data_IF_657450589790
#
_entry.id   IF_657450589790
#
_cell.length_a   1.000
_cell.length_b   1.000
_cell.length_c   1.000
_cell.angle_alpha   90.00
_cell.angle_beta   90.00
_cell.angle_gamma   90.00
#
_symmetry.space_group_name_H-M   'P 1'
#
loop_
_entity.id
_entity.type
_entity.pdbx_description
1 polymer ?
#
# COMPACT_ATOMS: atom_id res chain seq x y z
N UNK A 1 24.53 36.97 -3.52
CA UNK A 1 24.86 36.04 -3.91
C UNK A 1 24.49 35.38 -5.16
N UNK A 2 25.39 34.24 -5.67
CA UNK A 2 25.51 33.60 -6.99
C UNK A 2 24.61 32.78 -7.56
N UNK A 3 23.80 33.64 -8.70
CA UNK A 3 22.77 33.32 -9.41
C UNK A 3 23.20 31.86 -9.81
N UNK A 4 24.12 31.62 -10.39
CA UNK A 4 24.44 29.87 -10.95
C UNK A 4 24.54 29.33 -10.04
N UNK A 5 24.77 29.20 -8.67
CA UNK A 5 24.74 28.59 -7.64
C UNK A 5 22.92 28.71 -7.02
N UNK A 6 22.87 29.26 -7.49
CA UNK A 6 21.11 29.00 -6.94
C UNK A 6 20.40 28.51 -7.84
N UNK A 7 20.73 28.53 -9.14
CA UNK A 7 20.25 27.75 -9.91
C UNK A 7 20.21 26.16 -10.31
N UNK A 8 21.77 25.89 -9.73
CA UNK A 8 22.03 24.92 -9.32
C UNK A 8 21.60 23.90 -8.47
N UNK A 9 21.25 24.54 -7.45
CA UNK A 9 20.12 23.95 -6.34
C UNK A 9 18.86 23.97 -6.39
N UNK A 10 18.42 24.77 -7.49
CA UNK A 10 16.91 25.02 -8.14
C UNK A 10 16.94 23.62 -8.98
N UNK A 11 17.66 23.29 -9.54
CA UNK A 11 18.28 21.85 -10.28
C UNK A 11 18.13 20.54 -9.27
N UNK A 12 18.83 20.61 -8.60
CA UNK A 12 18.78 19.37 -7.13
C UNK A 12 17.60 19.16 -6.83
N UNK A 13 17.13 20.73 -6.07
CA UNK A 13 15.36 20.37 -5.79
C UNK A 13 14.47 19.44 -6.81
N UNK A 14 14.62 19.78 -7.73
CA UNK A 14 13.93 18.74 -9.21
C UNK A 14 14.45 17.59 -9.16
N UNK A 15 15.55 17.18 -9.16
CA UNK A 15 16.03 15.54 -8.57
C UNK A 15 15.40 15.06 -7.43
N UNK A 16 15.70 15.85 -6.53
CA UNK A 16 15.19 15.24 -5.37
C UNK A 16 13.39 14.87 -4.93
N UNK A 17 12.74 16.25 -5.88
CA UNK A 17 11.26 15.80 -5.96
C UNK A 17 11.04 14.31 -6.43
N UNK A 18 11.93 13.61 -7.65
CA UNK A 18 11.69 12.34 -7.87
C UNK A 18 12.27 11.41 -7.44
N UNK A 19 13.05 11.68 -6.93
CA UNK A 19 13.89 10.69 -5.51
C UNK A 19 14.11 11.58 -4.33
N UNK A 20 13.19 10.82 -3.40
CA UNK A 20 13.50 11.92 -2.06
C UNK A 20 14.69 11.76 -1.16
N UNK A 21 15.35 10.69 -1.48
CA UNK A 21 16.56 10.04 -1.01
C UNK A 21 17.97 11.53 -1.39
N UNK A 22 18.04 11.86 -2.12
CA UNK A 22 18.52 13.23 -2.68
C UNK A 22 18.23 14.57 -1.69
N UNK A 23 16.83 14.36 -0.75
CA UNK A 23 16.73 15.68 0.12
C UNK A 23 17.69 16.06 0.81
N UNK A 24 18.66 15.79 1.84
CA UNK A 24 20.17 15.12 2.29
C UNK A 24 21.10 16.57 1.99
N UNK A 25 21.64 16.01 0.03
CA UNK A 25 22.11 16.78 -0.19
C UNK A 25 21.76 18.07 -0.73
N UNK A 26 20.53 18.51 -1.00
CA UNK A 26 20.32 20.02 -1.11
C UNK A 26 19.80 20.71 -0.27
N UNK A 27 19.61 19.69 1.01
CA UNK A 27 20.03 20.78 2.38
C UNK A 27 21.00 21.08 2.52
N UNK A 28 21.98 20.45 2.47
CA UNK A 28 23.36 20.98 2.51
C UNK A 28 23.55 21.84 1.37
N UNK A 29 23.37 21.86 0.57
CA UNK A 29 23.80 23.23 -0.58
C UNK A 29 23.23 24.11 0.26
N UNK A 30 22.06 24.27 0.36
CA UNK A 30 20.89 25.59 0.97
C UNK A 30 21.93 26.18 2.53
N UNK A 31 22.20 25.20 2.93
CA UNK A 31 23.12 25.72 4.61
C UNK A 31 24.35 26.54 3.77
N UNK A 32 25.09 25.76 2.90
CA UNK A 32 26.19 26.49 2.80
C UNK A 32 25.74 27.95 2.03
N UNK A 33 24.88 27.74 0.43
CA UNK A 33 24.32 29.23 0.59
C UNK A 33 24.14 30.29 1.52
N UNK A 34 22.96 29.82 2.19
CA UNK A 34 22.81 30.76 3.23
C UNK A 34 23.88 31.05 4.56
N UNK A 35 24.78 30.25 4.69
CA UNK A 35 26.13 30.38 6.10
C UNK A 35 25.17 30.05 6.79
N UNK A 36 24.55 29.04 7.14
CA UNK A 36 23.85 28.33 8.09
C UNK A 36 24.82 27.17 8.82
N UNK A 37 23.97 26.94 10.15
CA UNK A 37 24.86 25.77 10.44
C UNK A 37 24.42 24.63 10.95
N UNK A 38 22.86 24.67 10.49
CA UNK A 38 22.32 23.12 10.37
C UNK A 38 20.64 23.14 9.81
N UNK A 39 19.97 22.63 9.45
CA UNK A 39 18.95 22.61 8.63
C UNK A 39 17.75 21.29 8.75
N UNK A 40 16.67 21.74 8.62
CA UNK A 40 15.46 20.41 8.39
C UNK A 40 14.71 20.72 7.58
N UNK A 41 14.44 19.78 6.85
CA UNK A 41 13.07 19.81 5.78
C UNK A 41 12.24 18.56 6.39
N UNK A 42 11.41 18.66 6.49
CA UNK A 42 9.71 18.22 7.11
C UNK A 42 9.03 17.78 5.62
N UNK A 43 8.46 17.20 5.58
CA UNK A 43 6.99 16.87 4.67
C UNK A 43 6.23 16.08 5.47
N UNK A 44 5.04 15.99 6.11
CA UNK A 44 4.07 15.10 7.02
C UNK A 44 2.67 15.14 6.43
N UNK A 45 1.78 14.22 5.92
CA UNK A 45 0.54 14.07 5.82
C UNK A 45 -0.26 12.97 6.30
N UNK A 46 -0.99 13.34 7.37
CA UNK A 46 -1.53 11.70 8.26
C UNK A 46 -2.53 11.22 7.49
N UNK A 47 -2.70 11.98 6.23
CA UNK A 47 -3.95 10.92 5.23
C UNK A 47 -2.38 9.95 4.41
N UNK A 48 -1.69 10.24 3.86
CA UNK A 48 -0.37 10.01 3.01
C UNK A 48 0.68 9.74 3.85
N UNK A 49 0.52 8.81 4.85
CA UNK A 49 1.92 8.87 6.23
C UNK A 49 3.45 8.25 4.78
N UNK A 50 2.83 7.55 3.88
CA UNK A 50 3.89 6.81 2.73
C UNK A 50 5.18 7.97 2.04
N UNK A 51 4.09 9.44 1.64
CA UNK A 51 4.69 10.50 1.25
C UNK A 51 5.68 11.56 2.35
N UNK A 52 5.73 11.03 3.60
CA UNK A 52 6.11 11.41 4.92
C UNK A 52 7.47 11.60 5.01
N UNK A 53 8.35 12.32 4.83
CA UNK A 53 10.28 12.40 5.42
C UNK A 53 9.98 13.69 6.31
N UNK A 54 11.50 12.97 6.92
CA UNK A 54 12.30 14.55 7.96
C UNK A 54 13.69 14.19 7.52
N UNK A 55 14.32 15.29 6.71
CA UNK A 55 15.81 15.43 6.59
C UNK A 55 16.32 16.32 7.64
N UNK A 56 17.51 15.72 7.98
CA UNK A 56 18.48 16.77 8.98
C UNK A 56 19.57 17.16 8.57
N UNK A 57 20.21 18.33 8.52
CA UNK A 57 21.85 18.54 8.05
C UNK A 57 22.22 18.76 9.27
N UNK A 58 23.69 18.39 9.95
CA UNK A 58 24.29 18.32 11.20
C UNK A 58 23.42 19.07 12.32
N UNK A 59 22.13 18.21 12.27
CA UNK A 59 21.70 18.59 13.79
C UNK A 59 21.65 17.37 14.17
N UNK A 60 22.74 16.95 16.04
CA UNK A 60 22.62 16.36 16.69
C UNK A 60 21.87 15.52 16.63
N UNK A 61 21.93 14.45 16.83
CA UNK A 61 20.98 13.22 17.29
C UNK A 61 20.29 13.20 18.68
N UNK A 62 21.17 13.72 19.77
CA UNK A 62 20.41 13.89 21.27
C UNK A 62 19.35 15.10 20.80
N UNK A 63 19.23 16.13 20.08
CA UNK A 63 17.94 17.35 20.01
C UNK A 63 16.91 17.13 18.82
N UNK A 64 17.10 16.00 17.70
CA UNK A 64 15.70 15.50 17.55
C UNK A 64 15.15 14.37 18.53
N UNK A 65 15.89 13.57 19.12
CA UNK A 65 15.26 13.05 20.18
C UNK A 65 14.05 13.58 20.79
N UNK A 66 14.58 14.64 21.79
CA UNK A 66 14.15 15.63 22.72
C UNK A 66 13.02 16.44 21.97
N UNK A 67 13.26 16.60 20.69
CA UNK A 67 12.29 17.75 19.42
C UNK A 67 11.10 16.38 19.91
N UNK A 68 11.82 15.34 19.00
CA UNK A 68 10.47 14.33 18.63
C UNK A 68 9.74 13.29 19.52
N UNK A 69 10.32 13.23 20.78
CA UNK A 69 8.91 13.72 22.42
C UNK A 69 7.95 14.58 22.18
N UNK A 70 6.81 14.01 22.64
CA UNK A 70 5.66 14.58 22.90
C UNK A 70 4.96 15.84 22.78
N UNK A 71 6.32 16.78 23.86
CA UNK A 71 6.43 18.08 24.69
C UNK A 71 7.16 19.03 23.49
N UNK A 72 7.90 18.24 22.51
CA UNK A 72 8.60 18.96 21.56
C UNK A 72 7.55 19.64 20.51
N UNK A 73 6.98 19.03 19.96
CA UNK A 73 6.02 19.03 19.30
C UNK A 73 5.00 19.58 19.31
N UNK A 74 4.66 19.55 20.61
CA UNK A 74 3.31 20.49 21.18
C UNK A 74 4.08 21.80 21.50
N UNK A 75 5.33 22.13 21.86
CA UNK A 75 5.21 23.48 22.35
C UNK A 75 5.63 24.00 20.57
N UNK A 76 6.52 23.46 20.17
CA UNK A 76 6.80 23.89 18.14
C UNK A 76 5.44 24.35 18.25
N UNK A 77 4.40 23.52 18.07
CA UNK A 77 2.91 23.55 17.07
C UNK A 77 2.33 24.35 17.34
N UNK A 78 2.43 24.94 19.16
CA UNK A 78 1.79 25.74 19.82
C UNK A 78 2.23 27.34 19.71
N UNK A 79 3.49 27.22 19.46
CA UNK A 79 4.33 28.56 19.30
C UNK A 79 4.33 29.39 17.59
N UNK A 80 4.57 28.36 16.72
CA UNK A 80 4.71 28.44 15.43
C UNK A 80 3.63 28.45 14.36
N UNK A 81 3.14 27.79 14.84
CA UNK A 81 1.56 27.51 13.65
C UNK A 81 0.86 28.87 13.90
N UNK A 82 1.02 29.41 15.70
CA UNK A 82 -0.20 31.04 14.60
C UNK A 82 0.83 31.79 13.89
N UNK A 83 1.94 32.00 13.97
CA UNK A 83 2.68 32.72 13.34
C UNK A 83 2.85 32.40 11.95
N UNK A 84 2.84 31.18 11.43
CA UNK A 84 2.45 30.06 10.39
C UNK A 84 0.75 30.46 9.68
N UNK A 85 0.12 30.76 10.58
CA UNK A 85 -1.26 31.22 10.12
C UNK A 85 -1.17 32.79 9.97
N UNK A 86 -0.55 33.75 10.31
CA UNK A 86 -0.52 34.80 10.09
C UNK A 86 -0.12 35.11 8.64
N UNK A 87 1.33 34.33 8.40
CA UNK A 87 2.21 34.22 7.54
C UNK A 87 1.49 33.30 6.40
N UNK A 88 1.67 33.49 4.49
CA UNK A 88 0.94 32.98 3.70
C UNK A 88 1.88 31.77 3.65
N UNK A 89 1.52 30.38 2.93
CA UNK A 89 2.70 29.57 2.27
C UNK A 89 3.26 30.19 1.48
N UNK A 90 4.56 29.62 1.69
CA UNK A 90 5.84 30.27 0.80
C UNK A 90 6.43 31.64 1.15
N UNK A 91 5.91 32.04 2.56
CA UNK A 91 6.73 33.41 3.30
C UNK A 91 7.77 32.64 3.93
N UNK A 92 8.61 33.37 4.22
CA UNK A 92 9.63 32.91 5.38
C UNK A 92 9.53 34.13 6.54
N UNK A 93 9.40 33.11 7.81
CA UNK A 93 10.04 33.99 8.86
C UNK A 93 11.08 33.85 9.50
N UNK A 94 11.47 34.69 10.65
CA UNK A 94 12.78 34.40 11.22
C UNK A 94 12.78 34.72 12.86
N UNK A 95 13.19 34.00 13.64
CA UNK A 95 13.25 34.00 15.08
C UNK A 95 14.14 34.22 15.82
N UNK A 96 14.23 35.00 17.15
CA UNK A 96 15.78 35.13 17.46
C UNK A 96 15.19 34.53 18.71
N UNK A 97 16.09 33.15 19.58
CA UNK A 97 15.83 33.31 20.68
C UNK A 97 16.69 33.01 22.13
N UNK A 98 17.42 33.99 22.03
CA UNK A 98 18.16 34.16 23.32
C UNK A 98 17.24 34.85 24.21
N UNK A 99 15.90 35.44 23.29
CA UNK A 99 15.43 36.05 24.73
C UNK A 99 14.37 34.90 25.44
N UNK A 100 14.17 33.82 24.65
CA UNK A 100 13.35 32.56 25.49
C UNK A 100 14.32 32.22 26.47
N UNK A 101 15.58 32.39 26.96
CA UNK A 101 16.00 32.17 27.49
C UNK A 101 15.63 33.05 29.03
N UNK A 102 15.60 34.00 28.98
CA UNK A 102 14.86 35.55 30.08
C UNK A 102 13.63 34.74 30.77
N UNK A 103 13.00 33.79 29.62
CA UNK A 103 11.64 33.69 30.19
C UNK A 103 11.32 32.00 30.73
N UNK A 104 11.93 31.58 31.75
CA UNK A 104 11.98 30.03 31.97
C UNK A 104 10.85 29.08 32.73
N UNK A 105 9.65 30.36 33.36
CA UNK A 105 8.34 30.03 33.94
C UNK A 105 7.23 29.45 32.44
N UNK A 106 8.00 29.91 31.51
CA UNK A 106 7.25 29.63 30.02
C UNK A 106 7.25 28.76 29.43
N UNK A 107 6.76 28.38 28.28
CA UNK A 107 6.39 27.31 27.35
C UNK A 107 7.70 27.90 26.09
N UNK A 108 8.32 29.50 26.24
CA UNK A 108 9.54 29.59 25.63
C UNK A 108 10.84 28.95 26.04
N UNK A 109 11.11 29.42 27.44
CA UNK A 109 12.02 28.56 28.57
C UNK A 109 12.26 27.00 28.47
N UNK A 110 11.00 26.19 28.46
CA UNK A 110 11.15 25.16 28.34
C UNK A 110 11.70 24.55 26.91
N UNK A 111 10.90 25.01 25.93
CA UNK A 111 11.61 24.66 24.91
C UNK A 111 13.03 25.13 24.36
N UNK A 112 13.41 26.40 24.74
CA UNK A 112 15.36 26.66 24.69
C UNK A 112 15.79 25.83 25.31
N UNK A 113 15.50 25.57 26.87
CA UNK A 113 16.31 24.38 27.45
C UNK A 113 16.11 22.59 26.95
N UNK A 114 15.21 22.52 26.67
CA UNK A 114 15.26 21.13 25.90
C UNK A 114 15.43 21.05 24.67
N UNK A 115 15.53 21.66 23.42
CA UNK A 115 15.34 21.41 22.33
C UNK A 115 16.64 22.48 21.51
N UNK A 116 16.53 23.69 21.89
CA UNK A 116 17.50 25.14 21.48
C UNK A 116 18.80 24.58 22.42
N UNK A 117 19.05 24.38 23.80
CA UNK A 117 20.57 24.75 24.20
C UNK A 117 21.46 23.55 24.04
N UNK A 118 20.70 22.27 23.53
CA UNK A 118 21.72 21.15 23.03
C UNK A 118 22.48 21.22 21.97
N UNK A 119 21.43 21.86 21.45
CA UNK A 119 21.77 21.73 19.80
C UNK A 119 22.73 23.29 19.43
N UNK A 120 22.27 24.19 20.39
CA UNK A 120 23.39 25.67 20.03
C UNK A 120 22.77 26.53 19.23
N UNK A 121 21.45 26.40 19.25
CA UNK A 121 20.32 27.17 17.73
C UNK A 121 20.09 28.35 18.24
N UNK A 122 20.49 29.64 17.44
CA UNK A 122 20.00 30.77 18.07
C UNK A 122 19.21 31.25 17.36
N UNK A 123 19.47 31.47 16.55
CA UNK A 123 18.34 31.93 14.75
C UNK A 123 17.61 31.03 14.28
N UNK A 124 16.62 31.29 14.07
CA UNK A 124 15.95 30.41 13.09
C UNK A 124 15.34 31.33 12.08
N UNK A 125 15.65 30.87 10.83
CA UNK A 125 14.29 31.24 9.38
C UNK A 125 13.90 30.05 8.72
N UNK A 126 12.71 29.92 8.89
CA UNK A 126 12.19 29.35 8.20
C UNK A 126 10.97 29.46 6.90
N UNK A 127 10.47 28.21 6.11
CA UNK A 127 9.64 28.38 5.02
C UNK A 127 8.61 27.59 5.02
N UNK A 128 7.40 27.79 5.11
CA UNK A 128 6.35 27.43 5.06
C UNK A 128 5.77 26.71 3.92
N UNK A 129 6.32 25.54 3.57
CA UNK A 129 5.95 24.97 2.21
C UNK A 129 4.21 24.43 2.01
N UNK A 130 3.93 23.81 2.64
CA UNK A 130 2.66 23.65 2.45
C UNK A 130 1.89 23.56 4.35
N UNK A 131 0.14 23.46 4.11
CA UNK A 131 -0.19 23.24 5.01
C UNK A 131 -2.22 23.09 4.97
N UNK A 132 -2.42 22.09 5.82
CA UNK A 132 -3.94 21.93 5.60
C UNK A 132 -3.95 21.43 7.22
N UNK A 133 -5.11 20.75 7.48
CA UNK A 133 -5.79 20.04 8.38
C UNK A 133 -5.12 18.82 8.80
N UNK A 134 -4.44 17.87 7.85
CA UNK A 134 -3.78 16.98 8.60
C UNK A 134 -2.57 16.69 7.63
N UNK A 135 -1.93 18.06 7.02
CA UNK A 135 -0.60 18.17 6.34
C UNK A 135 0.17 19.46 7.22
N UNK A 136 1.25 19.46 7.09
CA UNK A 136 2.56 20.43 7.13
C UNK A 136 3.50 20.36 6.42
N UNK A 137 4.60 21.45 5.88
CA UNK A 137 5.65 21.17 5.21
C UNK A 137 6.41 22.43 5.88
N UNK A 138 7.98 21.86 5.99
CA UNK A 138 8.19 23.72 6.43
C UNK A 138 10.04 22.79 5.99
N UNK A 139 10.35 23.96 5.77
CA UNK A 139 12.39 24.40 5.41
C UNK A 139 12.18 25.32 6.79
N UNK A 140 13.64 24.29 7.81
CA UNK A 140 14.12 25.68 8.81
C UNK A 140 15.55 25.82 8.47
N UNK A 141 15.74 26.77 8.58
CA UNK A 141 17.58 26.48 9.02
C UNK A 141 17.89 27.17 9.70
N UNK A 142 19.05 27.44 10.59
CA UNK A 142 19.32 27.56 11.60
C UNK A 142 20.67 28.00 11.98
N UNK A 143 20.70 29.14 12.90
CA UNK A 143 22.32 30.02 13.35
C UNK A 143 22.84 29.67 14.61
N UNK A 144 23.78 29.62 15.14
CA UNK A 144 24.46 29.68 16.42
C UNK A 144 24.57 31.46 16.69
N UNK A 145 24.67 31.44 18.15
CA UNK A 145 24.83 32.70 18.83
C UNK A 145 26.56 33.21 17.95
N UNK A 146 27.22 33.13 17.46
CA UNK A 146 28.30 33.09 16.90
C UNK A 146 28.25 33.28 15.64
N UNK A 147 27.03 33.56 15.02
CA UNK A 147 26.91 33.73 13.32
C UNK A 147 26.05 34.96 13.65
N UNK A 148 25.85 35.67 12.32
CA UNK A 148 25.31 36.83 12.48
C UNK A 148 23.47 36.69 11.67
N UNK A 149 22.90 37.80 12.59
CA UNK A 149 21.54 37.27 12.10
C UNK A 149 21.19 37.43 10.61
N UNK A 150 19.70 36.41 10.36
CA UNK A 150 19.72 36.52 8.78
C UNK A 150 19.43 37.88 7.65
N UNK A 151 20.17 38.07 6.99
CA UNK A 151 20.14 39.42 6.17
C UNK A 151 19.03 38.84 5.19
N UNK A 152 18.25 39.82 4.91
CA UNK A 152 17.17 40.31 3.81
C UNK A 152 17.70 39.24 2.32
N UNK A 153 18.79 39.91 2.08
CA UNK A 153 19.42 38.65 1.21
C UNK A 153 19.07 37.69 1.15
N UNK A 154 18.95 36.77 1.87
CA UNK A 154 19.15 35.25 2.64
C UNK A 154 17.74 35.08 2.85
N UNK A 155 16.80 35.89 3.34
CA UNK A 155 15.44 35.42 3.59
C UNK A 155 14.66 35.78 2.37
N UNK A 156 15.11 36.00 1.15
CA UNK A 156 14.81 36.35 -0.39
C UNK A 156 14.91 35.09 -0.91
N UNK A 157 15.89 35.02 -0.56
CA UNK A 157 17.10 33.62 -1.12
C UNK A 157 15.85 32.09 -0.69
N UNK A 158 15.44 32.10 0.86
CA UNK A 158 14.59 30.98 0.87
C UNK A 158 13.22 31.22 0.56
N UNK A 159 13.02 32.67 0.50
CA UNK A 159 11.58 32.61 0.02
C UNK A 159 11.60 32.42 -1.47
N UNK A 160 12.38 32.48 -2.20
CA UNK A 160 12.72 31.80 -3.62
C UNK A 160 12.79 30.22 -4.09
N UNK A 161 13.43 29.54 -3.13
CA UNK A 161 13.52 28.59 -2.99
C UNK A 161 12.51 27.53 -2.88
N UNK A 162 11.84 28.42 -1.42
CA UNK A 162 10.64 27.78 -1.14
C UNK A 162 9.71 27.07 -2.46
N UNK A 163 9.28 28.22 -2.93
CA UNK A 163 8.58 27.91 -4.19
C UNK A 163 9.24 26.54 -5.25
N UNK A 164 9.92 26.68 -5.39
CA UNK A 164 10.66 25.46 -5.97
C UNK A 164 10.77 24.03 -5.22
N UNK A 165 10.94 23.92 -3.94
CA UNK A 165 10.56 23.34 -3.00
C UNK A 165 9.33 22.73 -3.09
N UNK A 166 8.51 23.59 -2.91
CA UNK A 166 6.89 23.62 -3.21
C UNK A 166 6.13 22.42 -3.96
N UNK A 167 7.07 23.05 -5.66
CA UNK A 167 6.66 22.25 -6.67
C UNK A 167 7.47 20.74 -6.99
N UNK A 168 8.06 20.44 -6.27
CA UNK A 168 9.19 19.30 -5.88
C UNK A 168 8.35 18.35 -4.74
N UNK A 169 7.82 18.93 -4.35
CA UNK A 169 7.16 18.23 -2.33
C UNK A 169 5.75 17.78 -3.43
N UNK A 170 5.44 18.81 -4.34
CA UNK A 170 3.90 18.34 -5.25
C UNK A 170 3.98 17.01 -6.11
N UNK A 171 5.10 17.34 -7.37
CA UNK A 171 5.79 15.85 -8.06
C UNK A 171 5.77 14.92 -6.72
N UNK A 172 6.49 14.95 -5.84
CA UNK A 172 7.06 14.26 -5.10
C UNK A 172 5.78 13.06 -4.64
N UNK A 173 4.84 13.88 -4.44
CA UNK A 173 3.16 13.64 -3.80
C UNK A 173 2.42 12.69 -4.77
N UNK A 174 2.40 13.21 -6.41
CA UNK A 174 1.87 12.50 -7.36
C UNK A 174 2.60 11.40 -8.21
N UNK A 175 3.88 11.58 -7.38
CA UNK A 175 4.53 10.48 -8.07
C UNK A 175 4.10 9.06 -7.08
N UNK A 176 4.49 9.38 -6.01
CA UNK A 176 3.99 8.52 -4.65
C UNK A 176 2.80 7.89 -4.11
N UNK A 177 1.88 8.60 -4.97
CA UNK A 177 0.37 8.24 -5.42
C UNK A 177 0.45 7.41 -6.53
N UNK A 178 0.98 7.48 -7.27
CA UNK A 178 0.65 6.63 -9.01
C UNK A 178 1.67 5.56 -7.89
N UNK A 179 2.28 5.17 -7.33
CA UNK A 179 3.28 3.62 -7.07
C UNK A 179 2.87 3.20 -6.08
N UNK A 180 1.92 3.67 -4.92
CA UNK A 180 1.43 2.63 -4.05
C UNK A 180 -0.36 2.63 -4.54
N UNK A 181 -0.65 3.06 -5.40
CA UNK A 181 -2.46 2.95 -6.10
C UNK A 181 -1.84 1.52 -6.95
N UNK A 182 -1.07 1.23 -7.47
CA UNK A 182 -1.11 -0.03 -8.43
C UNK A 182 0.25 -0.95 -7.25
N UNK A 183 0.95 -0.73 -6.95
CA UNK A 183 1.33 -1.83 -5.90
C UNK A 183 0.49 -2.33 -4.81
N UNK A 184 -0.54 -1.41 -3.96
CA UNK A 184 -1.39 -2.40 -3.14
C UNK A 184 -2.82 -2.79 -3.94
N UNK A 185 -2.90 -2.47 -5.15
CA UNK A 185 -4.31 -3.06 -5.77
C UNK A 185 -3.27 -4.42 -6.02
N UNK A 186 -2.21 -4.46 -6.77
CA UNK A 186 -1.68 -5.96 -7.09
C UNK A 186 -1.35 -6.90 -5.68
N UNK A 187 -1.24 -6.01 -4.33
CA UNK A 187 -1.17 -7.14 -3.54
C UNK A 187 -2.08 -7.20 -2.74
N UNK A 188 -3.53 -6.82 -3.25
CA UNK A 188 -4.91 -7.22 -2.84
C UNK A 188 -5.02 -8.51 -4.12
N UNK A 189 -4.72 -8.24 -5.09
CA UNK A 189 -5.25 -9.52 -6.29
C UNK A 189 -4.56 -10.76 -5.75
N UNK A 190 -3.25 -10.09 -5.02
CA UNK A 190 -2.79 -11.39 -4.70
C UNK A 190 -3.32 -12.52 -3.47
N UNK A 191 -4.14 -11.84 -2.60
CA UNK A 191 -4.95 -12.53 -1.92
C UNK A 191 -6.13 -12.97 -2.08
N UNK A 192 -6.40 -13.15 -3.65
CA UNK A 192 -7.51 -14.18 -3.99
C UNK A 192 -6.70 -15.19 -4.47
N UNK A 193 -7.48 -16.31 -4.26
CA UNK A 193 -6.95 -17.70 -4.60
C UNK A 193 -7.51 -18.28 -5.91
N UNK A 194 -8.18 -17.30 -6.56
CA UNK A 194 -7.93 -17.48 -8.24
C UNK A 194 -6.81 -16.78 -8.70
N UNK A 195 -6.72 -17.96 -9.76
CA UNK A 195 -5.79 -16.82 -10.03
C UNK A 195 -6.20 -16.10 -11.32
N UNK A 196 -5.63 -14.87 -11.66
CA UNK A 196 -5.95 -14.04 -12.59
C UNK A 196 -5.01 -13.40 -13.40
N UNK A 197 -5.40 -13.67 -14.64
CA UNK A 197 -4.45 -13.21 -15.98
C UNK A 197 -5.28 -12.16 -16.83
N UNK A 198 -4.57 -11.01 -17.20
CA UNK A 198 -4.93 -9.87 -18.26
C UNK A 198 -4.18 -10.15 -19.57
N UNK A 199 -4.89 -10.28 -20.22
CA UNK A 199 -4.78 -10.52 -21.77
C UNK A 199 -5.60 -9.45 -22.46
N UNK A 200 -4.83 -8.82 -23.73
CA UNK A 200 -4.95 -7.82 -24.61
C UNK A 200 -5.84 -8.12 -25.56
N UNK A 201 -5.70 -7.69 -26.09
CA UNK A 201 -7.04 -7.85 -27.77
C UNK A 201 -6.68 -8.97 -29.11
N UNK A 202 -5.15 -9.25 -28.53
CA UNK A 202 -5.07 -9.92 -29.56
C UNK A 202 -4.23 -11.48 -28.91
N UNK A 203 -4.91 -11.31 -27.37
CA UNK A 203 -4.92 -12.86 -26.47
C UNK A 203 -3.46 -12.73 -25.61
N UNK A 204 -2.54 -11.52 -25.99
CA UNK A 204 -1.35 -11.26 -25.62
C UNK A 204 -0.83 -11.27 -23.76
N UNK A 205 -0.18 -11.96 -23.53
CA UNK A 205 -0.27 -12.08 -21.73
C UNK A 205 0.12 -10.47 -21.60
N UNK A 206 -0.65 -10.12 -20.93
CA UNK A 206 -0.44 -8.23 -19.74
C UNK A 206 -0.14 -8.39 -18.24
N UNK A 207 -0.39 -9.20 -17.70
CA UNK A 207 -0.78 -9.49 -16.03
C UNK A 207 -1.27 -10.46 -15.26
N UNK A 208 -0.26 -10.83 -14.51
CA UNK A 208 -0.67 -12.19 -13.98
C UNK A 208 -0.65 -12.37 -11.94
N UNK A 209 -1.92 -12.57 -11.09
CA UNK A 209 -1.19 -12.60 -10.19
C UNK A 209 -0.60 -13.79 -9.36
N UNK A 210 -0.02 -13.32 -8.07
CA UNK A 210 0.77 -14.78 -7.63
C UNK A 210 0.07 -16.13 -8.00
N UNK A 211 -1.52 -16.03 -7.86
CA UNK A 211 -1.85 -17.24 -7.43
C UNK A 211 -1.92 -18.02 -9.33
N UNK A 212 -1.94 -17.05 -10.31
CA UNK A 212 -2.08 -17.77 -11.37
C UNK A 212 -0.53 -18.15 -11.97
N UNK A 213 -0.13 -17.48 -11.58
CA UNK A 213 1.74 -17.55 -12.08
C UNK A 213 1.95 -18.86 -11.34
N UNK A 214 1.79 -19.22 -9.94
CA UNK A 214 1.66 -20.52 -9.24
C UNK A 214 1.05 -21.69 -10.47
N UNK A 215 -0.25 -21.08 -10.76
CA UNK A 215 -0.69 -22.38 -11.58
C UNK A 215 -0.07 -22.42 -12.79
N UNK A 216 0.14 -21.65 -13.38
CA UNK A 216 0.55 -21.82 -14.39
C UNK A 216 2.48 -22.57 -14.56
N UNK A 217 2.92 -22.42 -13.24
CA UNK A 217 4.44 -22.99 -13.39
C UNK A 217 4.35 -24.43 -13.18
N UNK A 218 3.41 -24.62 -11.99
CA UNK A 218 3.24 -26.16 -11.71
C UNK A 218 2.20 -27.11 -12.31
N UNK A 219 1.50 -26.51 -12.90
CA UNK A 219 0.38 -27.32 -14.08
C UNK A 219 0.82 -27.39 -15.22
N UNK A 220 1.15 -26.62 -16.52
CA UNK A 220 1.74 -25.83 -17.46
C UNK A 220 0.42 -26.08 -18.73
N UNK A 221 -0.65 -25.50 -17.85
CA UNK A 221 -2.10 -25.32 -18.40
C UNK A 221 -2.39 -24.61 -19.56
N UNK A 222 -0.97 -23.59 -19.38
CA UNK A 222 -0.74 -22.95 -20.86
C UNK A 222 0.85 -22.09 -21.07
N UNK A 223 0.54 -22.23 -21.95
CA UNK A 223 1.78 -21.95 -22.89
C UNK A 223 1.77 -20.45 -23.48
N UNK A 224 2.84 -20.07 -24.04
CA UNK A 224 3.16 -18.49 -24.94
C UNK A 224 3.77 -18.81 -26.50
N UNK A 225 3.33 -18.69 -27.26
CA UNK A 225 4.06 -18.32 -28.64
C UNK A 225 5.43 -17.26 -28.22
N UNK A 226 6.19 -17.24 -29.24
CA UNK A 226 6.78 -15.94 -29.95
C UNK A 226 6.31 -14.36 -29.15
N UNK A 227 5.45 -14.39 -29.42
CA UNK A 227 4.84 -12.81 -29.48
C UNK A 227 4.10 -12.80 -28.26
N UNK A 228 4.35 -13.59 -26.88
CA UNK A 228 3.19 -14.00 -25.63
C UNK A 228 2.34 -14.02 -25.58
N UNK A 229 1.67 -14.70 -26.34
CA UNK A 229 0.10 -14.97 -27.07
C UNK A 229 0.22 -16.40 -26.14
N UNK A 230 -1.14 -16.12 -25.23
CA UNK A 230 -2.04 -17.10 -24.44
C UNK A 230 -2.09 -18.36 -25.43
N UNK A 231 -1.82 -19.14 -25.34
CA UNK A 231 -2.13 -20.78 -25.94
C UNK A 231 -2.84 -22.27 -25.14
N UNK A 232 -3.39 -23.04 -25.04
CA UNK A 232 -3.72 -24.03 -24.08
C UNK A 232 -3.26 -25.24 -25.00
N UNK A 233 -3.49 -25.85 -24.34
CA UNK A 233 -3.16 -27.47 -25.59
C UNK A 233 -4.03 -27.70 -26.58
N UNK A 234 -3.95 -28.14 -27.42
CA UNK A 234 -4.45 -28.27 -28.66
C UNK A 234 -5.79 -28.73 -29.05
N UNK A 235 -6.21 -29.66 -27.89
CA UNK A 235 -7.09 -29.77 -28.13
C UNK A 235 -8.73 -29.02 -27.33
N UNK A 236 -8.11 -28.32 -26.72
CA UNK A 236 -9.07 -27.27 -25.97
C UNK A 236 -9.14 -25.61 -26.43
N UNK A 237 -8.14 -25.45 -27.90
CA UNK A 237 -7.08 -24.15 -28.16
C UNK A 237 -8.64 -23.37 -29.00
N UNK A 238 -8.93 -24.48 -29.75
CA UNK A 238 -10.21 -23.61 -30.42
C UNK A 238 -11.51 -23.12 -29.31
N UNK A 239 -11.81 -23.71 -28.86
CA UNK A 239 -12.77 -23.51 -27.37
C UNK A 239 -11.95 -22.44 -26.62
N UNK A 240 -11.16 -21.93 -26.25
CA UNK A 240 -10.18 -21.32 -26.06
C UNK A 240 -10.53 -19.88 -26.06
N UNK A 241 -10.04 -19.95 -28.02
CA UNK A 241 -9.96 -18.87 -28.23
C UNK A 241 -11.51 -18.05 -28.78
N UNK A 242 -12.58 -18.93 -28.66
CA UNK A 242 -13.86 -19.09 -28.62
C UNK A 242 -14.37 -17.96 -27.65
N UNK A 243 -14.02 -18.76 -26.22
CA UNK A 243 -14.02 -17.74 -24.63
C UNK A 243 -13.41 -16.55 -25.02
N UNK A 244 -12.51 -16.35 -25.20
CA UNK A 244 -11.91 -14.90 -25.58
C UNK A 244 -12.86 -13.96 -26.58
N UNK A 245 -12.82 -14.75 -27.80
CA UNK A 245 -13.64 -13.12 -28.62
C UNK A 245 -15.17 -13.45 -27.90
N UNK A 246 -15.70 -14.05 -27.28
CA UNK A 246 -17.09 -14.23 -26.74
C UNK A 246 -16.73 -12.17 -25.61
N UNK A 247 -16.04 -13.02 -25.17
CA UNK A 247 -15.27 -11.56 -24.24
C UNK A 247 -14.89 -10.49 -24.30
N UNK A 248 -14.53 -10.30 -25.65
CA UNK A 248 -13.77 -9.44 -26.31
C UNK A 248 -15.49 -8.26 -27.11
N UNK A 249 -16.19 -9.45 -27.21
CA UNK A 249 -17.32 -9.20 -28.46
C UNK A 249 -18.35 -8.16 -27.26
N UNK A 250 -18.58 -8.52 -26.56
CA UNK A 250 -19.46 -8.11 -25.20
C UNK A 250 -18.77 -6.77 -24.51
N UNK A 251 -17.72 -6.30 -25.20
CA UNK A 251 -16.87 -4.97 -24.84
C UNK A 251 -17.52 -3.89 -26.09
N UNK A 252 -18.27 -4.70 -26.79
CA UNK A 252 -18.87 -3.92 -28.29
C UNK A 252 -20.50 -4.06 -28.06
N UNK A 253 -20.84 -5.09 -27.54
CA UNK A 253 -22.73 -5.05 -27.52
C UNK A 253 -22.97 -5.37 -26.23
N UNK A 254 -23.37 -4.27 -25.05
CA UNK A 254 -24.34 -3.69 -23.71
C UNK A 254 -24.84 -4.92 -23.28
N UNK A 255 -24.94 -6.54 -24.26
CA UNK A 255 -26.18 -7.51 -23.90
C UNK A 255 -26.36 -8.53 -24.09
N UNK A 256 -25.32 -9.34 -23.70
CA UNK A 256 -25.37 -10.71 -23.63
C UNK A 256 -24.97 -11.78 -22.68
N UNK A 257 -25.29 -12.74 -22.69
CA UNK A 257 -24.51 -13.53 -20.92
C UNK A 257 -23.56 -13.50 -20.94
N UNK A 258 -22.91 -13.50 -19.84
CA UNK A 258 -21.37 -13.17 -19.29
C UNK A 258 -20.77 -14.29 -19.63
N UNK A 259 -19.72 -14.26 -20.26
CA UNK A 259 -18.49 -14.85 -19.49
C UNK A 259 -18.32 -16.41 -20.28
N UNK A 260 -18.33 -16.96 -20.97
CA UNK A 260 -18.11 -19.01 -21.01
C UNK A 260 -16.94 -19.12 -20.26
N UNK A 261 -17.34 -20.63 -20.50
CA UNK A 261 -16.83 -21.81 -19.23
C UNK A 261 -15.85 -22.51 -19.95
N UNK A 262 -14.68 -22.51 -19.86
CA UNK A 262 -13.91 -23.90 -20.46
C UNK A 262 -13.53 -24.83 -19.20
N UNK A 263 -13.00 -25.31 -19.35
CA UNK A 263 -12.51 -26.66 -18.40
C UNK A 263 -11.37 -27.38 -19.24
N UNK A 264 -10.19 -27.08 -18.69
CA UNK A 264 -9.26 -27.57 -18.81
C UNK A 264 -9.03 -28.99 -18.07
N UNK A 265 -7.51 -29.48 -18.58
CA UNK A 265 -7.19 -31.09 -17.98
C UNK A 265 -5.54 -30.69 -18.09
N UNK A 266 -4.30 -30.91 -16.86
CA UNK A 266 -3.26 -30.96 -17.40
C UNK A 266 -2.70 -32.03 -17.75
N UNK A 267 -1.42 -32.84 -17.70
CA UNK A 267 -0.82 -33.93 -17.95
C UNK A 267 -1.28 -35.05 -17.11
N UNK A 268 -1.88 -34.61 -15.86
CA UNK A 268 -1.77 -35.40 -14.72
C UNK A 268 -3.16 -35.56 -14.71
N UNK A 269 -4.00 -35.02 -15.02
CA UNK A 269 -5.39 -35.04 -14.62
C UNK A 269 -6.56 -34.34 -14.01
N UNK A 270 -5.35 -33.48 -13.83
CA UNK A 270 -6.11 -32.27 -13.15
C UNK A 270 -6.84 -31.42 -13.51
N UNK A 271 -8.35 -30.90 -13.14
CA UNK A 271 -9.15 -30.46 -13.89
C UNK A 271 -9.37 -28.92 -13.04
N UNK A 272 -8.83 -27.70 -14.33
CA UNK A 272 -8.98 -26.42 -14.27
C UNK A 272 -10.34 -25.82 -15.10
N UNK A 273 -11.21 -25.05 -14.15
CA UNK A 273 -12.01 -24.12 -14.87
C UNK A 273 -11.50 -22.55 -15.09
N UNK A 274 -11.28 -22.76 -16.39
CA UNK A 274 -11.47 -21.10 -16.92
C UNK A 274 -12.25 -20.24 -17.16
N UNK A 275 -12.37 -19.18 -16.67
CA UNK A 275 -13.84 -17.47 -17.26
C UNK A 275 -13.20 -16.75 -17.89
N UNK A 276 -13.46 -16.51 -19.10
CA UNK A 276 -13.13 -15.12 -19.59
C UNK A 276 -14.09 -13.92 -19.48
N UNK A 277 -14.12 -12.92 -18.79
CA UNK A 277 -14.83 -11.49 -18.77
C UNK A 277 -14.21 -10.09 -18.91
N UNK A 278 -14.94 -9.72 -19.99
CA UNK A 278 -14.34 -8.53 -20.31
C UNK A 278 -13.96 -7.35 -19.10
N UNK A 279 -12.89 -7.06 -19.10
CA UNK A 279 -12.56 -5.76 -18.16
C UNK A 279 -13.12 -4.77 -17.86
N UNK A 280 -14.29 -4.41 -18.70
CA UNK A 280 -15.10 -2.90 -18.55
C UNK A 280 -16.07 -3.18 -17.99
N UNK A 281 -16.57 -4.34 -17.84
CA UNK A 281 -17.48 -4.78 -16.79
C UNK A 281 -17.50 -4.51 -15.46
N UNK A 282 -15.96 -4.43 -14.95
CA UNK A 282 -14.94 -3.71 -14.00
C UNK A 282 -15.18 -2.26 -13.70
N UNK A 283 -16.66 -2.10 -13.00
CA UNK A 283 -16.78 -0.15 -13.22
C UNK A 283 -16.06 0.22 -12.21
N UNK A 284 -15.49 -0.38 -10.83
CA UNK A 284 -14.45 0.42 -9.91
C UNK A 284 -12.96 0.17 -10.32
N UNK A 285 -12.43 -0.08 -11.37
CA UNK A 285 -11.12 0.13 -11.74
C UNK A 285 -11.41 0.49 -13.79
N UNK A 286 -11.95 1.24 -14.04
CA UNK A 286 -12.07 2.10 -15.10
C UNK A 286 -11.32 3.40 -14.71
N UNK A 287 -11.10 3.77 -13.93
CA UNK A 287 -9.79 5.21 -14.10
C UNK A 287 -8.46 4.52 -13.68
N UNK A 288 -8.06 2.97 -14.37
CA UNK A 288 -7.10 2.71 -13.74
C UNK A 288 -6.46 2.59 -15.53
N UNK A 289 -7.85 2.13 -16.36
CA UNK A 289 -7.55 1.42 -18.34
C UNK A 289 -7.33 3.04 -18.81
N UNK A 290 -5.68 2.57 -19.73
CA UNK A 290 -5.82 3.66 -20.64
C UNK A 290 -7.60 3.19 -21.83
N UNK A 291 -8.20 4.56 -21.55
CA UNK A 291 -9.21 4.25 -22.67
C UNK A 291 -8.79 3.75 -24.00
N UNK A 292 -8.12 3.18 -24.39
CA UNK A 292 -7.94 2.49 -25.67
C UNK A 292 -7.56 1.12 -25.87
N UNK A 293 -7.31 0.27 -24.54
CA UNK A 293 -6.83 -0.77 -24.25
C UNK A 293 -8.00 -1.75 -24.14
N UNK A 294 -8.37 -2.93 -24.82
CA UNK A 294 -9.43 -3.65 -24.91
C UNK A 294 -9.02 -4.80 -24.16
N UNK A 295 -8.89 -5.04 -22.91
CA UNK A 295 -8.37 -6.09 -21.70
C UNK A 295 -9.69 -7.27 -21.85
N UNK A 296 -9.69 -8.63 -21.25
CA UNK A 296 -10.14 -9.77 -21.29
C UNK A 296 -9.37 -10.64 -19.56
N UNK A 297 -10.38 -10.39 -18.80
CA UNK A 297 -9.85 -10.81 -17.44
C UNK A 297 -10.16 -12.36 -17.48
N UNK A 298 -8.78 -13.33 -17.84
CA UNK A 298 -8.95 -14.86 -17.52
C UNK A 298 -9.11 -15.44 -16.14
N UNK A 299 -9.99 -15.87 -15.71
CA UNK A 299 -9.68 -16.55 -14.44
C UNK A 299 -9.98 -17.81 -14.03
N UNK A 300 -8.78 -18.22 -13.27
CA UNK A 300 -8.66 -19.65 -13.47
C UNK A 300 -8.75 -20.53 -11.96
N UNK A 301 -9.31 -21.47 -12.08
CA UNK A 301 -9.99 -22.12 -10.66
C UNK A 301 -9.51 -23.70 -10.45
N UNK A 302 -9.03 -23.95 -9.64
CA UNK A 302 -8.51 -25.34 -9.80
C UNK A 302 -9.66 -26.39 -8.55
N UNK A 303 -10.05 -27.07 -9.05
CA UNK A 303 -11.22 -28.00 -9.07
C UNK A 303 -11.00 -29.07 -8.31
N UNK A 304 -9.77 -29.65 -7.75
CA UNK A 304 -8.94 -30.39 -6.47
C UNK A 304 -8.55 -29.34 -5.60
N UNK A 305 -8.70 -28.09 -5.20
CA UNK A 305 -8.55 -27.31 -4.28
C UNK A 305 -9.11 -27.94 -2.51
N UNK A 306 -8.59 -28.13 -2.09
CA UNK A 306 -9.45 -27.91 -0.14
C UNK A 306 -9.84 -26.89 0.24
N UNK A 307 -10.58 -27.23 0.73
CA UNK A 307 -11.49 -26.31 1.11
C UNK A 307 -10.68 -26.04 2.61
N UNK A 308 -10.10 -25.14 3.63
CA UNK A 308 -9.88 -24.52 4.76
C UNK A 308 -10.79 -23.88 5.51
N UNK A 309 -10.97 -24.53 6.86
CA UNK A 309 -12.07 -23.67 7.67
C UNK A 309 -11.19 -22.40 8.28
N UNK A 310 -12.55 -21.63 9.26
CA UNK A 310 -11.52 -21.01 9.96
C UNK A 310 -11.98 -21.29 11.26
N UNK A 311 -10.75 -22.02 11.52
CA UNK A 311 -10.89 -22.65 12.94
C UNK A 311 -11.15 -21.82 13.99
N UNK A 312 -10.51 -20.59 14.07
CA UNK A 312 -10.53 -19.36 15.26
C UNK A 312 -12.02 -19.22 15.41
N UNK A 313 -13.10 -19.16 14.43
CA UNK A 313 -14.16 -18.62 14.72
C UNK A 313 -14.91 -20.14 14.83
N UNK A 314 -14.51 -21.08 14.79
CA UNK A 314 -15.80 -22.81 14.80
C UNK A 314 -15.52 -22.78 16.40
N UNK A 315 -14.00 -22.21 17.09
CA UNK A 315 -13.52 -22.34 18.37
C UNK A 315 -14.48 -21.49 19.16
N UNK A 316 -14.37 -20.06 18.71
CA UNK A 316 -14.92 -19.11 19.65
C UNK A 316 -15.98 -19.09 19.94
N UNK A 317 -16.90 -19.59 18.16
CA UNK A 317 -18.59 -18.69 18.62
C UNK A 317 -19.30 -20.62 18.66
N UNK A 318 -18.78 -21.70 18.62
CA UNK A 318 -19.57 -23.00 18.68
C UNK A 318 -18.78 -23.44 19.68
N UNK A 319 -17.43 -23.10 20.06
CA UNK A 319 -16.93 -24.08 21.44
C UNK A 319 -16.45 -25.28 20.57
N UNK A 320 -16.45 -25.51 19.69
CA UNK A 320 -15.23 -26.48 18.74
C UNK A 320 -14.28 -27.05 19.49
N UNK A 321 -13.71 -27.90 20.05
CA UNK A 321 -12.51 -28.30 20.28
C UNK A 321 -11.58 -28.66 18.80
N UNK A 322 -10.06 -28.65 18.97
CA UNK A 322 -9.22 -28.79 18.18
C UNK A 322 -9.82 -29.52 17.12
N UNK A 323 -10.10 -31.39 17.81
CA UNK A 323 -10.54 -32.69 17.42
C UNK A 323 -11.75 -32.58 16.35
N UNK A 324 -12.73 -31.43 17.25
CA UNK A 324 -13.68 -31.81 15.86
C UNK A 324 -13.43 -30.32 14.78
N UNK A 325 -12.61 -29.34 15.19
CA UNK A 325 -12.62 -29.26 13.75
C UNK A 325 -11.39 -29.50 12.82
N UNK A 326 -10.69 -30.54 12.92
CA UNK A 326 -9.96 -31.46 12.23
C UNK A 326 -10.60 -32.32 11.71
N UNK A 327 -12.12 -33.07 12.22
CA UNK A 327 -13.31 -33.77 12.03
C UNK A 327 -13.82 -33.32 11.20
N UNK A 328 -14.32 -31.73 11.05
CA UNK A 328 -15.15 -30.92 10.23
C UNK A 328 -14.54 -30.52 8.87
N UNK A 329 -13.08 -30.13 8.87
CA UNK A 329 -11.80 -29.64 7.83
C UNK A 329 -12.07 -31.30 7.03
N UNK A 330 -11.80 -32.18 7.63
CA UNK A 330 -11.91 -33.52 6.66
C UNK A 330 -13.12 -33.81 5.71
N UNK A 331 -14.25 -33.49 6.55
CA UNK A 331 -15.96 -33.56 6.24
C UNK A 331 -16.05 -32.67 5.34
N UNK A 332 -15.58 -31.52 5.15
CA UNK A 332 -15.93 -30.64 3.80
C UNK A 332 -15.24 -30.75 2.59
N UNK A 333 -14.25 -31.47 2.95
CA UNK A 333 -13.60 -32.14 1.71
C UNK A 333 -13.29 -33.36 1.53
N UNK A 334 -14.56 -33.95 1.53
CA UNK A 334 -15.57 -34.60 1.13
C UNK A 334 -14.88 -36.35 1.77
N UNK A 335 -14.42 -36.33 2.76
CA UNK A 335 -13.92 -37.63 3.06
C UNK A 335 -15.07 -37.91 4.17
N UNK A 336 -15.89 -39.14 3.83
CA UNK A 336 -16.77 -40.17 4.51
C UNK A 336 -16.42 -40.40 6.27
N UNK A 337 -17.04 -40.73 7.33
CA UNK A 337 -16.57 -41.17 8.42
C UNK A 337 -15.95 -42.26 8.30
N UNK A 338 -16.02 -43.18 7.62
CA UNK A 338 -14.69 -44.21 7.57
C UNK A 338 -13.81 -43.47 7.38
N UNK A 339 -13.51 -42.81 6.45
CA UNK A 339 -11.94 -42.43 5.93
C UNK A 339 -11.79 -41.27 6.94
N UNK A 340 -12.62 -40.70 7.50
CA UNK A 340 -12.05 -39.69 8.91
C UNK A 340 -11.81 -40.79 9.95
N UNK A 341 -12.58 -41.49 9.76
CA UNK A 341 -11.92 -42.93 11.44
C UNK A 341 -10.39 -43.21 11.05
N UNK A 342 -10.48 -43.68 9.99
CA UNK A 342 -8.99 -43.79 9.82
C UNK A 342 -7.82 -43.06 9.46
N UNK A 343 -8.07 -41.87 8.92
CA UNK A 343 -7.05 -40.45 9.63
C UNK A 343 -6.81 -40.16 9.92
N UNK A 344 -7.95 -40.03 10.97
CA UNK A 344 -7.45 -39.55 12.69
C UNK A 344 -7.18 -40.32 13.31
N UNK A 345 -6.67 -41.78 13.11
CA UNK A 345 -6.66 -43.10 13.95
C UNK A 345 -7.40 -43.45 15.27
N UNK A 346 -9.03 -43.17 14.78
CA UNK A 346 -9.64 -43.08 15.42
C UNK A 346 -10.93 -44.38 15.15
N UNK A 347 -11.68 -44.95 16.15
CA UNK A 347 -12.90 -45.53 16.02
C UNK A 347 -14.09 -45.40 15.26
N UNK A 348 -14.63 -45.77 14.47
CA UNK A 348 -16.08 -45.43 13.81
C UNK A 348 -17.15 -44.77 15.28
N UNK A 349 -17.31 -45.79 15.89
CA UNK A 349 -17.99 -45.14 17.40
C UNK A 349 -17.40 -44.07 17.88
N UNK A 350 -16.27 -43.56 18.16
CA UNK A 350 -15.02 -42.46 18.49
C UNK A 350 -15.96 -41.57 17.55
N UNK A 351 -15.65 -41.48 16.07
CA UNK A 351 -16.15 -40.70 15.51
C UNK A 351 -17.78 -40.11 15.09
N UNK A 352 -18.18 -40.91 14.85
CA UNK A 352 -20.26 -40.92 15.59
C UNK A 352 -20.41 -39.92 17.02
N UNK A 353 -19.29 -40.38 17.67
CA UNK A 353 -19.75 -39.83 19.42
C UNK A 353 -19.12 -37.92 18.76
N UNK A 354 -18.09 -37.77 17.96
CA UNK A 354 -17.76 -36.57 17.71
C UNK A 354 -18.94 -35.78 16.67
N UNK A 355 -19.13 -36.50 16.08
CA UNK A 355 -19.95 -35.64 14.74
C UNK A 355 -20.96 -35.49 15.96
N UNK A 356 -21.82 -36.39 16.65
CA UNK A 356 -22.98 -36.13 17.38
C UNK A 356 -22.95 -34.92 18.70
N UNK A 357 -21.40 -34.80 18.86
CA UNK A 357 -21.22 -33.22 19.53
C UNK A 357 -21.22 -32.25 18.74
N UNK A 358 -20.73 -32.44 17.64
CA UNK A 358 -20.56 -31.46 16.19
C UNK A 358 -21.96 -30.54 15.86
N UNK A 359 -23.02 -31.59 15.94
CA UNK A 359 -24.34 -30.94 15.55
C UNK A 359 -24.86 -30.33 16.35
N UNK A 360 -24.74 -31.22 17.89
CA UNK A 360 -24.97 -30.45 19.30
C UNK A 360 -24.37 -28.97 19.17
N UNK A 361 -23.54 -28.80 18.55
CA UNK A 361 -22.65 -27.29 18.69
C UNK A 361 -22.68 -26.50 18.16
N UNK A 362 -22.83 -26.68 16.72
CA UNK A 362 -23.42 -26.17 15.40
C UNK A 362 -25.01 -26.18 15.60
N UNK A 363 -25.95 -26.52 15.67
CA UNK A 363 -27.02 -26.73 15.61
C UNK A 363 -27.64 -27.38 14.37
N UNK A 364 -27.11 -28.42 14.20
CA UNK A 364 -27.39 -29.28 12.84
C UNK A 364 -28.15 -30.79 12.86
N UNK A 365 -28.61 -30.47 12.44
CA UNK A 365 -30.03 -31.97 12.14
C UNK A 365 -29.52 -33.43 11.21
N UNK A 366 -28.80 -32.86 10.24
CA UNK A 366 -28.26 -33.29 9.25
C UNK A 366 -26.47 -33.45 8.47
N UNK A 367 -26.16 -34.30 8.03
CA UNK A 367 -24.87 -34.07 7.59
C UNK A 367 -24.73 -33.16 6.09
N UNK A 368 -26.19 -32.84 5.26
CA UNK A 368 -26.22 -31.72 4.28
C UNK A 368 -26.27 -30.32 4.92
N UNK A 369 -26.91 -29.91 6.34
CA UNK A 369 -27.11 -28.82 7.12
C UNK A 369 -25.43 -28.44 7.50
N UNK A 370 -24.98 -29.62 8.11
CA UNK A 370 -23.71 -29.50 8.85
C UNK A 370 -22.52 -28.57 7.34
N UNK A 371 -22.68 -29.56 6.45
CA UNK A 371 -22.10 -28.82 5.08
C UNK A 371 -21.87 -27.71 4.74
N UNK A 372 -23.30 -27.07 4.50
CA UNK A 372 -24.01 -26.29 4.31
C UNK A 372 -23.33 -24.73 5.21
N UNK A 373 -23.83 -24.98 6.24
CA UNK A 373 -22.81 -23.93 7.53
C UNK A 373 -21.51 -24.32 7.47
N UNK A 374 -20.78 -25.26 7.20
CA UNK A 374 -19.06 -25.03 7.09
C UNK A 374 -18.53 -24.22 5.90
N UNK A 375 -19.34 -24.71 4.61
CA UNK A 375 -18.98 -24.02 3.71
C UNK A 375 -19.23 -22.44 3.78
N UNK A 376 -20.04 -22.04 4.40
CA UNK A 376 -20.05 -20.63 4.61
C UNK A 376 -19.06 -19.86 5.41
N UNK A 377 -18.69 -20.82 6.19
CA UNK A 377 -17.29 -20.62 7.67
C UNK A 377 -15.62 -20.97 6.41
N UNK A 378 -15.17 -21.28 5.41
CA UNK A 378 -14.49 -21.76 4.78
C UNK A 378 -13.64 -20.38 4.49
N UNK A 379 -12.55 -20.38 4.89
CA UNK A 379 -11.39 -19.01 4.56
C UNK A 379 -11.10 -18.66 3.04
N UNK A 380 -11.84 -19.25 2.38
CA UNK A 380 -11.80 -19.24 0.62
C UNK A 380 -13.09 -18.42 -0.08
N UNK A 381 -12.97 -17.36 -0.67
CA UNK A 381 -13.73 -17.23 -1.29
C UNK A 381 -14.01 -17.45 -2.45
N UNK A 382 -15.15 -17.73 -2.72
CA UNK A 382 -15.71 -18.39 -3.99
C UNK A 382 -15.59 -17.43 -5.29
N UNK A 383 -15.30 -17.78 -6.41
CA UNK A 383 -16.15 -16.89 -7.01
C UNK A 383 -17.52 -16.34 -7.43
N UNK A 384 -17.77 -15.39 -7.41
CA UNK A 384 -19.13 -14.48 -7.56
C UNK A 384 -19.02 -14.12 -9.08
N UNK A 385 -20.16 -14.78 -9.63
CA UNK A 385 -20.72 -14.84 -10.98
C UNK A 385 -21.01 -12.83 -11.39
#
# INVERSE_FOLDING_TARGET
MNSDVENAIIGSVYDAGLDASLWPGVIGQIVEYTHSKTAILTALDQLNPNSNFVHTWNIPHAGIDDYQNEHGKLIDMRQYMPLWKQMGIGDVIHQNFPRYAELPDQDEGSFYEKCLKATGICYIAGVLLDQGEYRSAVLGVHRSANEPVFQQEELDFLKRIGVHIRRALQIHKQLSFARIENRNLYKMLDTIKVGIILIDEYSRFYYSNNRAQQLMEQNKIFEFDQHNKICVAKPYQKKFEQLVQAAQADHKYKNRDIGGVLALENAEGQQFMVTATPFSSMNSLANLADQELNYVVLSISDMEQRYALAVPFLKEVYALSARECEICELFVNGLNLEKIAENCSLTMNSVRTYVKNIYAKMHCCSQTELLHKLMGMTIHFEHVY
#
